data_IF_735118717847
#
_entry.id   IF_735118717847
#
_cell.length_a   1.000
_cell.length_b   1.000
_cell.length_c   1.000
_cell.angle_alpha   90.00
_cell.angle_beta   90.00
_cell.angle_gamma   90.00
#
_symmetry.space_group_name_H-M   'P 1'
#
loop_
_entity.id
_entity.type
_entity.pdbx_description
1 polymer ?
#
# COMPACT_ATOMS: atom_id res chain seq x y z
N UNK A 1 21.30 -40.70 17.20
CA UNK A 1 19.78 -40.56 17.21
C UNK A 1 19.79 -38.99 17.79
N UNK A 2 20.30 -38.64 19.53
CA UNK A 2 20.24 -37.80 19.76
C UNK A 2 20.62 -36.24 18.94
N UNK A 3 22.12 -36.26 18.37
CA UNK A 3 22.84 -35.30 17.66
C UNK A 3 21.04 -35.01 16.34
N UNK A 4 21.04 -35.69 15.94
CA UNK A 4 20.01 -35.48 14.65
C UNK A 4 18.90 -34.77 15.35
N UNK A 5 18.72 -35.14 16.23
CA UNK A 5 17.05 -34.21 16.93
C UNK A 5 17.31 -33.14 17.05
N UNK A 6 18.70 -32.99 17.85
CA UNK A 6 18.92 -31.39 17.98
C UNK A 6 19.04 -30.40 17.29
N UNK A 7 19.66 -30.94 15.50
CA UNK A 7 20.15 -30.25 14.53
C UNK A 7 18.74 -30.21 13.91
N UNK A 8 17.63 -31.10 13.87
CA UNK A 8 16.17 -30.64 13.50
C UNK A 8 15.33 -29.90 13.83
N UNK A 9 15.58 -29.87 15.75
CA UNK A 9 14.85 -28.79 15.86
C UNK A 9 15.11 -27.34 15.60
N UNK A 10 16.60 -26.74 15.65
CA UNK A 10 17.33 -25.99 15.35
C UNK A 10 16.52 -25.26 14.21
N UNK A 11 16.70 -26.51 13.06
CA UNK A 11 16.35 -26.50 12.06
C UNK A 11 14.94 -25.54 11.54
N UNK A 12 14.11 -26.46 12.26
CA UNK A 12 12.31 -26.19 12.37
C UNK A 12 12.34 -24.70 13.32
N UNK A 13 13.07 -24.24 14.35
CA UNK A 13 12.95 -23.43 14.91
C UNK A 13 13.60 -22.08 14.04
N UNK A 14 14.36 -22.22 13.56
CA UNK A 14 15.18 -21.25 12.60
C UNK A 14 14.01 -20.99 10.97
N UNK A 15 13.63 -21.88 10.53
CA UNK A 15 12.66 -21.63 9.41
C UNK A 15 11.41 -21.14 9.98
N UNK A 16 10.81 -21.34 11.18
CA UNK A 16 9.84 -21.14 12.25
C UNK A 16 10.07 -19.40 12.17
N UNK A 17 11.01 -19.37 12.71
CA UNK A 17 11.46 -17.81 13.53
C UNK A 17 11.47 -16.99 11.45
N UNK A 18 12.35 -17.55 10.67
CA UNK A 18 12.43 -16.77 9.44
C UNK A 18 10.27 -16.81 8.87
N UNK A 19 9.33 -17.28 9.06
CA UNK A 19 8.07 -17.16 8.59
C UNK A 19 7.52 -16.36 9.63
N UNK A 20 7.96 -16.24 11.06
CA UNK A 20 7.26 -15.41 11.92
C UNK A 20 7.59 -14.32 12.10
N UNK A 21 9.04 -13.78 11.60
CA UNK A 21 9.91 -12.59 11.73
C UNK A 21 9.26 -11.43 10.95
N UNK A 22 8.20 -12.19 9.74
CA UNK A 22 7.75 -10.94 9.27
C UNK A 22 6.67 -10.15 10.10
N UNK A 23 6.76 -9.12 10.47
CA UNK A 23 6.42 -7.94 11.75
C UNK A 23 6.10 -7.05 10.71
N UNK A 24 4.97 -6.73 10.39
CA UNK A 24 4.72 -5.92 9.53
C UNK A 24 4.98 -4.94 10.40
N UNK A 25 5.74 -3.76 10.12
CA UNK A 25 5.84 -2.39 10.89
C UNK A 25 4.42 -1.43 10.66
N UNK A 26 3.39 -1.55 11.74
CA UNK A 26 2.14 -0.77 11.48
C UNK A 26 2.70 1.07 10.69
N UNK A 27 1.73 1.05 9.61
CA UNK A 27 2.40 3.07 9.23
C UNK A 27 2.16 3.70 10.01
N UNK A 28 2.76 4.92 10.02
CA UNK A 28 2.06 6.10 10.96
C UNK A 28 1.46 6.54 10.77
N UNK A 29 0.86 7.26 11.78
CA UNK A 29 -0.54 7.81 12.01
C UNK A 29 -0.91 8.88 11.17
N UNK A 30 0.21 9.33 10.22
CA UNK A 30 -0.32 10.71 9.64
C UNK A 30 -0.20 9.91 8.06
N UNK A 31 0.07 8.79 7.71
CA UNK A 31 0.39 8.62 6.90
C UNK A 31 -0.88 7.77 6.35
N UNK A 32 -1.98 7.85 7.38
CA UNK A 32 -2.79 6.72 7.02
C UNK A 32 -3.87 8.42 7.15
N UNK A 33 -3.92 9.04 7.63
CA UNK A 33 -4.49 10.39 7.53
C UNK A 33 -4.88 10.73 6.28
N UNK A 34 -2.94 11.05 5.68
CA UNK A 34 -2.82 11.40 4.08
C UNK A 34 -3.91 10.51 3.33
N UNK A 35 -3.30 9.36 3.21
CA UNK A 35 -4.11 8.24 2.55
C UNK A 35 -5.95 8.09 2.32
N UNK A 36 -6.52 8.60 3.63
CA UNK A 36 -7.91 8.69 3.79
C UNK A 36 -8.25 10.69 3.06
N UNK A 37 -7.53 11.31 3.03
CA UNK A 37 -7.81 12.30 2.35
C UNK A 37 -7.83 12.32 0.86
N UNK A 38 -6.84 11.70 0.51
CA UNK A 38 -6.77 11.01 -0.81
C UNK A 38 -7.92 9.96 -1.37
N UNK A 39 -8.27 9.14 -0.58
CA UNK A 39 -9.21 8.65 -0.59
C UNK A 39 -10.64 9.22 -0.79
N UNK A 40 -10.98 10.29 0.16
CA UNK A 40 -11.87 11.12 0.53
C UNK A 40 -11.82 11.85 -0.95
N UNK A 41 -10.94 12.85 -1.59
CA UNK A 41 -11.11 13.42 -2.61
C UNK A 41 -11.42 12.72 -3.98
N UNK A 42 -11.19 11.21 -4.01
CA UNK A 42 -11.55 10.45 -4.78
C UNK A 42 -12.97 10.12 -5.18
N UNK A 43 -13.12 9.82 -3.55
CA UNK A 43 -14.53 9.74 -3.68
C UNK A 43 -16.09 10.90 -3.85
N UNK A 44 -15.23 11.67 -3.66
CA UNK A 44 -15.82 13.15 -3.74
C UNK A 44 -16.06 13.39 -4.77
N UNK A 45 -15.14 13.40 -5.82
CA UNK A 45 -15.35 13.48 -7.19
C UNK A 45 -15.88 12.54 -8.23
N UNK A 46 -17.06 11.67 -7.55
CA UNK A 46 -17.42 10.33 -8.02
C UNK A 46 -17.43 9.29 -8.74
N UNK A 47 -15.70 8.77 -7.64
CA UNK A 47 -14.99 7.66 -7.67
C UNK A 47 -14.22 7.23 -8.85
N UNK A 48 -14.29 8.42 -9.88
CA UNK A 48 -13.28 8.45 -11.36
C UNK A 48 -12.29 9.61 -10.91
N UNK A 49 -10.90 9.87 -11.27
CA UNK A 49 -10.31 11.37 -10.94
C UNK A 49 -8.92 11.05 -11.98
N UNK A 50 -8.28 11.50 -12.77
CA UNK A 50 -7.35 11.80 -12.93
C UNK A 50 -5.88 12.32 -11.99
N UNK A 51 -4.66 11.64 -11.90
CA UNK A 51 -3.44 11.98 -10.48
C UNK A 51 -3.63 13.44 -11.01
N UNK A 52 -3.45 14.30 -11.50
CA UNK A 52 -2.84 15.85 -11.77
C UNK A 52 -3.88 16.39 -10.83
N UNK A 53 -5.28 15.86 -10.66
CA UNK A 53 -6.33 16.92 -10.52
C UNK A 53 -6.13 16.53 -8.65
N UNK A 54 -6.04 15.22 -8.74
CA UNK A 54 -6.03 14.94 -7.24
C UNK A 54 -4.00 15.48 -6.33
N UNK A 55 -3.47 15.71 -7.32
CA UNK A 55 -2.37 16.97 -6.51
C UNK A 55 -2.94 18.19 -6.35
N UNK A 56 -3.79 18.80 -7.47
CA UNK A 56 -4.35 19.96 -7.02
C UNK A 56 -5.42 19.85 -6.17
N UNK A 57 -6.26 19.54 -5.70
CA UNK A 57 -7.14 18.70 -4.64
C UNK A 57 -6.65 19.04 -3.52
N UNK A 58 -5.61 18.41 -3.21
CA UNK A 58 -5.21 17.59 -1.92
C UNK A 58 -3.83 18.53 -1.26
N UNK A 59 -2.79 19.31 -2.19
CA UNK A 59 -2.30 19.96 -2.40
C UNK A 59 -0.90 19.27 -1.73
N UNK A 60 -0.54 17.89 -2.20
CA UNK A 60 0.37 17.00 -2.18
C UNK A 60 1.41 17.11 -3.20
N UNK A 61 2.58 16.67 -3.03
CA UNK A 61 3.40 16.59 -3.89
C UNK A 61 3.23 15.17 -4.84
N UNK A 62 3.20 15.71 -6.20
CA UNK A 62 3.11 14.74 -7.14
C UNK A 62 4.05 13.49 -6.87
N UNK A 63 5.23 13.01 -6.10
CA UNK A 63 5.59 11.98 -5.88
C UNK A 63 4.81 11.08 -4.24
N UNK A 64 4.39 11.95 -3.37
CA UNK A 64 3.56 11.98 -2.46
C UNK A 64 2.08 10.97 -2.53
N UNK A 65 1.73 12.14 -3.79
CA UNK A 65 0.10 11.14 -4.31
C UNK A 65 0.52 9.81 -5.03
N UNK A 66 1.89 9.93 -5.93
CA UNK A 66 1.55 8.88 -6.66
C UNK A 66 1.98 7.23 -5.67
N UNK A 67 2.89 7.61 -4.55
CA UNK A 67 3.08 6.44 -3.78
C UNK A 67 1.62 6.03 -3.13
N UNK A 68 0.80 7.15 -2.56
CA UNK A 68 -0.47 6.88 -1.92
C UNK A 68 -0.67 6.24 -2.93
N UNK A 69 -0.86 6.43 -3.64
CA UNK A 69 -1.69 5.60 -5.01
C UNK A 69 -1.33 4.51 -5.52
N UNK A 70 -0.41 4.27 -5.42
CA UNK A 70 0.46 3.09 -5.33
C UNK A 70 0.05 1.64 -4.14
N UNK A 71 0.15 2.43 -3.22
CA UNK A 71 -0.05 1.49 -1.75
C UNK A 71 -1.28 1.21 -1.61
N UNK A 72 -2.37 2.11 -2.39
CA UNK A 72 -3.84 1.91 -2.53
C UNK A 72 -3.98 0.62 -4.00
N UNK A 73 -3.65 0.50 -4.62
CA UNK A 73 -3.62 0.35 -5.83
C UNK A 73 -3.05 -1.47 -5.49
N UNK A 74 -2.15 -1.66 -4.36
CA UNK A 74 -1.18 -2.83 -4.04
C UNK A 74 -2.34 -3.67 -3.04
N UNK A 75 -3.23 -2.60 -2.19
CA UNK A 75 -4.48 -3.27 -1.74
C UNK A 75 -5.95 -3.38 -2.13
N UNK A 76 -5.49 -3.34 -3.43
CA UNK A 76 -6.45 -3.38 -4.48
C UNK A 76 -8.29 -2.41 -4.29
N UNK A 77 -7.59 -1.02 -3.63
CA UNK A 77 -8.61 -0.17 -3.11
C UNK A 77 -9.28 0.47 -4.27
N UNK A 78 -8.06 0.88 -5.61
CA UNK A 78 -7.95 2.11 -6.55
C UNK A 78 -7.74 0.94 -7.57
N UNK A 79 -7.89 1.14 -9.04
CA UNK A 79 -7.35 0.87 -10.14
C UNK A 79 -6.68 1.70 -10.75
N UNK A 80 -5.44 2.15 -11.51
CA UNK A 80 -5.08 2.66 -12.92
C UNK A 80 -5.29 2.66 -14.13
N UNK A 81 -5.31 3.29 -14.61
CA UNK A 81 -5.47 3.29 -15.78
C UNK A 81 -4.77 4.33 -16.59
N UNK A 82 -3.33 3.83 -17.81
CA UNK A 82 -2.99 5.29 -18.39
C UNK A 82 -3.49 6.24 -19.06
N UNK A 83 -3.27 7.02 -18.93
CA UNK A 83 -4.32 8.29 -19.44
C UNK A 83 -3.47 9.42 -19.92
N UNK A 84 -3.51 9.60 -21.44
CA UNK A 84 -2.15 10.48 -22.02
C UNK A 84 -0.89 10.34 -21.12
N UNK A 85 -0.52 11.79 -20.17
CA UNK A 85 0.81 11.67 -19.94
C UNK A 85 0.50 11.48 -18.08
N UNK A 86 -0.51 11.25 -17.70
CA UNK A 86 -0.76 10.83 -16.66
C UNK A 86 -1.51 9.88 -16.66
N UNK A 87 -2.71 9.38 -15.16
CA UNK A 87 -2.73 7.96 -14.88
C UNK A 87 -4.12 8.79 -14.26
N UNK A 88 -5.19 8.12 -14.89
CA UNK A 88 -6.69 7.82 -14.50
C UNK A 88 -6.85 6.73 -13.10
N UNK A 89 -7.60 7.49 -12.25
CA UNK A 89 -7.67 6.75 -11.17
C UNK A 89 -9.43 6.53 -10.85
N UNK A 90 -9.42 4.83 -10.44
CA UNK A 90 -10.71 4.95 -10.68
C UNK A 90 -10.91 3.98 -9.15
N UNK A 91 -11.88 4.14 -8.22
CA UNK A 91 -12.09 3.74 -7.09
C UNK A 91 -12.75 1.92 -7.32
N UNK A 92 -12.15 1.05 -6.96
CA UNK A 92 -12.85 -0.77 -6.82
C UNK A 92 -13.99 -0.44 -5.99
N UNK A 93 -15.04 -0.99 -6.26
CA UNK A 93 -16.62 -0.91 -5.82
C UNK A 93 -15.94 -2.05 -4.41
#
# INVERSE_FOLDING_TARGET
>A
ALLYYIFAAAFHAFISGLFLGRRRNPKPEYVVADEKIVLDSIRKMGGEVIQSDLVKETGFSKAKVSKILSELEGRKVIRKEKYKRTNRIFLNE
#
